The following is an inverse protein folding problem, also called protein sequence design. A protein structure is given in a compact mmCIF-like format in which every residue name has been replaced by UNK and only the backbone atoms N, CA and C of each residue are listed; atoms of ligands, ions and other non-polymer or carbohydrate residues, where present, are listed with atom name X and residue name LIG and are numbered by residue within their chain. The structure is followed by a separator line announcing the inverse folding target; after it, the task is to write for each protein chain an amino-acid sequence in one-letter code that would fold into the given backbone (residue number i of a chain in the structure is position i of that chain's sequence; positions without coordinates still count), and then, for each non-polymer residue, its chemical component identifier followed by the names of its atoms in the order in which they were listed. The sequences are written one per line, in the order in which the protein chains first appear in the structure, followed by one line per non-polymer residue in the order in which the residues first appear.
data_IF_282825373824
#
_entry.id   IF_282825373824
#
_cell.length_a   1.000
_cell.length_b   1.000
_cell.length_c   1.000
_cell.angle_alpha   90.00
_cell.angle_beta   90.00
_cell.angle_gamma   90.00
#
_symmetry.space_group_name_H-M   'P 1'
#
loop_
_entity.id
_entity.type
_entity.pdbx_description
1 polymer ?
#
# COMPACT_ATOMS: atom_id res chain seq x y z
N UNK A 1 -4.72 38.76 -8.86
CA UNK A 1 -5.83 38.01 -7.63
C UNK A 1 -5.83 36.31 -8.42
N UNK A 2 -4.81 35.11 -7.69
CA UNK A 2 -4.62 34.33 -8.28
C UNK A 2 -4.73 33.05 -7.02
N UNK A 3 -6.02 32.47 -7.13
CA UNK A 3 -5.99 31.52 -5.74
C UNK A 3 -5.73 30.27 -6.15
N UNK A 4 -4.36 30.06 -5.71
CA UNK A 4 -4.35 28.19 -6.05
C UNK A 4 -4.78 27.36 -4.76
N UNK A 5 -6.27 26.75 -5.11
CA UNK A 5 -6.53 25.64 -4.43
C UNK A 5 -6.04 24.23 -4.86
N UNK A 6 -4.74 24.50 -3.78
CA UNK A 6 -4.35 23.18 -3.49
C UNK A 6 -5.17 22.29 -3.22
N UNK A 7 -5.12 21.05 -3.67
CA UNK A 7 -6.62 20.18 -3.26
C UNK A 7 -5.73 19.67 -2.10
N UNK A 8 -6.22 19.76 -0.98
CA UNK A 8 -6.10 19.28 0.58
C UNK A 8 -6.33 17.61 0.91
N UNK A 9 -5.32 16.91 0.46
CA UNK A 9 -5.44 15.68 1.15
C UNK A 9 -5.80 15.56 2.12
N UNK A 10 -7.21 15.39 2.36
CA UNK A 10 -7.76 14.87 3.77
C UNK A 10 -7.02 13.26 3.72
N UNK A 11 -5.90 13.82 4.79
CA UNK A 11 -5.21 12.56 5.60
C UNK A 11 -6.46 11.90 6.56
N UNK A 12 -7.02 10.61 5.95
CA UNK A 12 -8.21 9.74 6.66
C UNK A 12 -7.74 9.18 7.76
N UNK A 13 -7.13 9.77 9.15
CA UNK A 13 -6.66 9.29 10.33
C UNK A 13 -6.94 8.16 10.46
N UNK A 14 -7.17 6.89 9.75
CA UNK A 14 -7.28 5.99 9.96
C UNK A 14 -5.92 5.21 10.40
N UNK A 15 -5.43 4.94 11.88
CA UNK A 15 -4.45 4.09 12.65
C UNK A 15 -3.65 3.67 11.41
N UNK A 16 -2.75 4.41 11.27
CA UNK A 16 -1.71 3.75 10.20
C UNK A 16 -0.28 3.57 10.27
N UNK A 17 -0.15 3.49 12.17
CA UNK A 17 0.82 3.28 13.22
C UNK A 17 1.03 1.88 13.34
N UNK A 18 0.21 1.04 12.72
CA UNK A 18 -0.12 -0.35 12.94
C UNK A 18 1.35 -0.91 12.58
N UNK A 19 1.46 -0.87 11.23
CA UNK A 19 2.62 -1.44 10.75
C UNK A 19 4.17 -0.95 11.63
N UNK A 20 4.14 0.25 11.20
CA UNK A 20 5.63 0.76 11.94
C UNK A 20 6.07 0.71 13.44
N UNK A 21 4.88 0.52 14.46
CA UNK A 21 4.93 -0.12 15.58
C UNK A 21 5.19 -1.58 15.28
N UNK A 22 4.32 -2.20 14.97
CA UNK A 22 4.20 -3.68 14.61
C UNK A 22 5.84 -4.25 14.16
N UNK A 23 6.60 -3.79 13.45
CA UNK A 23 7.84 -3.89 13.16
C UNK A 23 9.21 -3.07 14.09
N UNK A 24 8.49 -2.10 14.83
CA UNK A 24 9.25 -1.88 16.21
C UNK A 24 8.68 -1.88 17.20
N UNK A 25 8.58 -3.46 17.53
CA UNK A 25 9.20 -4.44 18.56
C UNK A 25 7.96 -5.10 19.24
N UNK A 26 6.68 -4.84 19.62
CA UNK A 26 5.56 -6.10 19.96
C UNK A 26 4.32 -6.32 19.47
N UNK A 27 3.98 -5.71 18.18
CA UNK A 27 2.65 -6.22 17.50
C UNK A 27 2.68 -7.10 16.81
N UNK A 28 3.90 -7.16 15.67
CA UNK A 28 4.73 -7.91 14.77
C UNK A 28 4.69 -9.13 15.30
N UNK A 29 4.84 -9.70 15.97
CA UNK A 29 5.39 -10.89 16.77
C UNK A 29 4.02 -11.65 17.08
N UNK A 30 2.56 -10.74 17.20
CA UNK A 30 1.69 -11.56 17.51
C UNK A 30 0.29 -11.41 16.84
N UNK A 31 1.14 -10.55 15.64
CA UNK A 31 0.00 -10.90 14.06
C UNK A 31 0.57 -12.31 13.64
N UNK A 32 -0.64 -13.27 13.12
CA UNK A 32 -0.03 -14.14 12.61
C UNK A 32 0.67 -13.85 11.16
N UNK A 33 1.51 -14.25 10.87
CA UNK A 33 2.35 -14.02 8.97
C UNK A 33 1.59 -15.05 8.30
N UNK A 34 0.80 -14.55 7.83
CA UNK A 34 -0.15 -15.20 6.31
C UNK A 34 1.18 -15.86 5.91
N UNK A 35 0.68 -17.34 4.90
CA UNK A 35 1.62 -18.40 4.55
C UNK A 35 1.94 -17.23 2.62
N UNK A 36 3.03 -16.87 1.94
CA UNK A 36 3.06 -15.99 1.23
C UNK A 36 1.88 -16.23 0.28
N UNK A 37 1.28 -17.44 -0.18
CA UNK A 37 0.08 -17.72 -0.79
C UNK A 37 -1.18 -17.00 -0.65
N UNK A 38 -1.37 -16.25 -0.02
CA UNK A 38 -2.45 -15.64 0.90
C UNK A 38 -1.99 -13.97 0.52
N UNK A 39 -1.26 -13.55 0.35
CA UNK A 39 -0.89 -12.58 -0.14
C UNK A 39 -0.99 -12.27 -1.47
N UNK A 40 -1.64 -10.82 -1.54
CA UNK A 40 -2.01 -10.31 -3.14
C UNK A 40 -0.86 -10.08 -3.80
N UNK A 41 -1.19 -10.44 -4.81
CA UNK A 41 0.06 -10.62 -6.15
C UNK A 41 0.90 -8.71 -6.18
N UNK A 42 1.63 -8.79 -7.05
CA UNK A 42 2.00 -8.10 -7.51
C UNK A 42 1.01 -7.11 -8.52
N UNK A 43 0.59 -7.67 -9.91
CA UNK A 43 -0.86 -7.44 -10.54
C UNK A 43 -1.61 -7.25 -9.82
N UNK A 44 -2.09 -7.54 -8.90
CA UNK A 44 -3.58 -7.78 -7.49
C UNK A 44 -3.23 -5.88 -7.34
N UNK A 45 -2.07 -6.02 -6.68
CA UNK A 45 -1.61 -5.03 -5.88
C UNK A 45 -1.92 -3.64 -6.74
N UNK A 46 -1.25 -3.81 -8.04
CA UNK A 46 -0.89 -2.61 -9.01
C UNK A 46 -2.17 -2.17 -9.30
N UNK A 47 -3.68 -3.23 -9.86
CA UNK A 47 -4.73 -2.64 -9.85
C UNK A 47 -5.32 -1.91 -8.84
N UNK A 48 -5.28 -2.47 -7.63
CA UNK A 48 -6.40 -1.98 -6.26
C UNK A 48 -5.38 -0.65 -5.89
N UNK A 49 -4.24 -0.78 -6.35
CA UNK A 49 -3.45 0.80 -6.22
C UNK A 49 -3.78 1.73 -6.97
N UNK A 50 -4.21 1.12 -8.29
CA UNK A 50 -4.56 2.41 -9.46
C UNK A 50 -6.04 2.73 -9.01
N UNK A 51 -7.14 1.75 -8.63
CA UNK A 51 -8.19 1.87 -8.18
C UNK A 51 -8.14 3.08 -7.25
N UNK A 52 -7.64 2.65 -6.36
CA UNK A 52 -7.44 3.63 -4.78
C UNK A 52 -6.80 4.65 -4.78
N UNK A 53 -5.69 5.28 -5.73
CA UNK A 53 -4.97 6.27 -5.84
C UNK A 53 -5.92 7.52 -7.05
N UNK A 54 -7.02 6.93 -8.46
CA UNK A 54 -7.46 6.94 -8.83
C UNK A 54 -6.77 7.54 -10.01
N UNK A 55 -5.09 7.01 -10.17
CA UNK A 55 -4.46 7.68 -11.14
C UNK A 55 -4.65 6.97 -12.77
N UNK A 56 -4.88 8.02 -13.53
CA UNK A 56 -5.37 8.01 -14.75
C UNK A 56 -4.47 6.65 -15.42
N UNK A 57 -5.49 5.94 -15.88
CA UNK A 57 -4.47 3.99 -16.30
C UNK A 57 -3.52 4.71 -17.17
N UNK A 58 -3.62 5.67 -18.01
CA UNK A 58 -2.58 6.01 -19.21
C UNK A 58 -0.78 6.14 -18.21
N UNK A 59 -1.63 6.25 -17.16
CA UNK A 59 -0.06 6.39 -15.91
C UNK A 59 0.05 5.16 -15.26
N UNK A 60 -0.49 3.98 -15.82
CA UNK A 60 0.40 2.55 -15.43
C UNK A 60 1.15 2.72 -16.61
N UNK A 61 2.77 2.92 -16.08
CA UNK A 61 3.44 2.45 -17.85
C UNK A 61 3.63 1.15 -17.79
N UNK A 62 3.13 0.75 -18.87
CA UNK A 62 3.53 -0.92 -18.96
C UNK A 62 4.86 -1.33 -18.69
N UNK A 63 5.99 -0.68 -18.04
CA UNK A 63 6.99 -1.38 -17.07
C UNK A 63 6.71 -1.07 -15.20
N UNK A 64 5.58 -0.59 -15.79
CA UNK A 64 5.51 -0.51 -13.63
C UNK A 64 5.27 -1.85 -12.92
N UNK A 65 6.18 -1.97 -12.21
CA UNK A 65 5.82 -2.99 -11.08
C UNK A 65 6.04 -2.82 -9.62
N UNK A 66 5.21 -3.80 -9.24
CA UNK A 66 5.16 -3.63 -8.04
C UNK A 66 5.67 -5.31 -6.94
N UNK A 67 6.44 -4.57 -6.20
CA UNK A 67 6.83 -6.32 -4.99
C UNK A 67 6.38 -6.00 -3.92
N UNK A 68 5.75 -7.51 -3.53
CA UNK A 68 4.85 -7.63 -2.57
C UNK A 68 6.51 -7.93 -1.33
N UNK A 69 7.04 -7.25 -0.51
CA UNK A 69 8.38 -8.23 0.24
C UNK A 69 7.93 -8.58 1.42
N UNK A 70 7.04 -8.10 1.87
CA UNK A 70 5.86 -9.01 4.04
C UNK A 70 4.71 -8.49 3.76
N UNK A 71 3.75 -9.32 4.32
CA UNK A 71 2.56 -8.70 4.86
C UNK A 71 2.40 -9.73 6.30
N UNK A 72 1.29 -8.74 7.01
CA UNK A 72 0.67 -9.27 8.45
C UNK A 72 -0.41 -9.24 8.73
N UNK A 73 -1.36 -10.18 8.64
CA UNK A 73 -2.64 -10.12 9.14
C UNK A 73 -3.14 -9.56 10.53
N UNK A 74 -4.10 -8.30 10.45
CA UNK A 74 -4.56 -7.93 11.43
C UNK A 74 -6.40 -7.67 11.15
N UNK A 75 -6.61 -8.49 11.78
CA UNK A 75 -8.07 -9.56 11.87
C UNK A 75 -8.23 -9.06 10.76
N UNK A 76 -9.64 -8.95 10.10
CA UNK A 76 -9.84 -8.96 8.61
C UNK A 76 -8.90 -8.55 7.37
N UNK A 77 -7.80 -7.84 8.03
CA UNK A 77 -7.44 -6.51 7.01
C UNK A 77 -5.99 -7.66 6.76
N UNK A 78 -5.34 -6.77 5.75
CA UNK A 78 -3.76 -7.74 5.59
C UNK A 78 -3.08 -6.38 5.26
N UNK A 79 -2.17 -6.26 5.87
CA UNK A 79 -1.07 -4.90 5.95
C UNK A 79 0.07 -5.60 5.06
N UNK A 80 0.65 -5.11 4.04
CA UNK A 80 1.66 -5.82 3.35
C UNK A 80 2.88 -3.85 3.20
N UNK A 81 3.95 -4.51 3.19
CA UNK A 81 5.37 -3.57 2.97
C UNK A 81 4.95 -4.07 1.47
N UNK A 82 5.03 -3.16 0.61
CA UNK A 82 5.64 -3.16 -1.17
C UNK A 82 6.94 -2.35 -1.46
N UNK A 83 7.34 -2.75 -2.68
CA UNK A 83 8.56 -1.99 -2.85
C UNK A 83 8.03 -1.94 -4.35
N UNK A 84 7.01 -0.23 -4.91
CA UNK A 84 6.80 -0.28 -6.11
C UNK A 84 7.71 0.61 -7.32
N UNK A 85 8.20 -0.02 -8.31
CA UNK A 85 8.87 0.54 -8.98
C UNK A 85 7.72 1.02 -10.46
N UNK A 86 8.20 2.54 -10.67
CA UNK A 86 6.56 2.86 -11.10
C UNK A 86 7.77 3.61 -12.43
N UNK A 87 7.38 3.42 -13.84
CA UNK A 87 8.22 3.77 -14.61
C UNK A 87 8.54 5.72 -14.82
N UNK A 88 7.60 6.58 -14.25
CA UNK A 88 7.82 7.48 -14.15
C UNK A 88 7.67 8.35 -12.77
N UNK A 89 9.22 7.21 -11.84
CA UNK A 89 9.62 7.62 -10.46
C UNK A 89 10.80 6.76 -10.80
N UNK A 90 12.05 7.55 -10.81
CA UNK A 90 13.64 8.12 -10.44
C UNK A 90 13.75 6.31 -9.82
N UNK A 91 13.34 6.88 -8.50
CA UNK A 91 13.65 5.68 -7.49
C UNK A 91 12.35 4.51 -6.89
N UNK A 92 12.71 3.22 -6.45
CA UNK A 92 11.48 2.72 -6.23
C UNK A 92 11.27 3.09 -5.07
N UNK A 93 10.14 3.20 -4.40
CA UNK A 93 9.34 3.89 -3.73
C UNK A 93 8.62 2.34 -2.44
N UNK A 94 9.37 2.41 -0.89
CA UNK A 94 8.97 1.67 -0.35
C UNK A 94 7.47 2.49 0.48
N UNK A 95 6.31 1.79 0.19
CA UNK A 95 4.93 1.50 0.86
C UNK A 95 4.84 0.47 1.63
N UNK A 96 3.99 1.22 2.51
CA UNK A 96 2.75 0.69 3.58
C UNK A 96 1.19 0.51 3.01
N UNK A 97 0.71 -0.92 2.48
CA UNK A 97 -0.58 -0.66 1.90
C UNK A 97 -1.53 -1.90 2.48
N UNK A 98 -2.75 -1.21 3.28
CA UNK A 98 -3.76 -2.26 3.96
C UNK A 98 -5.03 -2.01 2.99
N UNK A 99 -4.71 -3.88 2.82
CA UNK A 99 -5.59 -4.54 1.81
C UNK A 99 -6.92 -5.03 2.89
N UNK A 100 -7.99 -5.35 2.36
CA UNK A 100 -9.25 -6.34 3.03
C UNK A 100 -9.35 -6.85 1.55
N UNK A 101 -9.34 -8.47 1.67
CA UNK A 101 -10.11 -8.94 0.62
C UNK A 101 -11.88 -9.35 1.02
N UNK A 102 -12.00 -8.77 -0.39
CA UNK A 102 -13.46 -8.63 -0.17
C UNK A 102 -13.76 -9.59 -1.61
N UNK A 103 -14.64 -11.14 -1.11
CA UNK A 103 -14.75 -12.14 -1.89
C UNK A 103 -13.52 -12.51 -2.60
N UNK A 104 -13.34 -12.74 -3.51
CA UNK A 104 -12.03 -13.27 -4.73
C UNK A 104 -11.61 -11.71 -5.13
N UNK A 105 -10.73 -10.55 -4.72
CA UNK A 105 -10.50 -9.18 -4.73
C UNK A 105 -10.03 -8.48 -3.49
N UNK A 106 -8.89 -8.64 -4.01
CA UNK A 106 -7.97 -7.37 -2.73
C UNK A 106 -8.16 -5.71 -3.28
N UNK A 107 -9.14 -5.27 -2.06
CA UNK A 107 -9.19 -3.81 -2.37
C UNK A 107 -8.31 -3.43 -1.06
N UNK A 108 -7.41 -1.99 -1.75
CA UNK A 108 -6.62 -1.26 -0.87
C UNK A 108 -7.52 -0.29 -0.14
N UNK A 109 -7.53 -0.01 1.11
CA UNK A 109 -8.17 0.81 2.38
C UNK A 109 -6.84 1.71 2.43
N UNK A 110 -5.51 1.65 2.25
CA UNK A 110 -5.31 3.00 2.49
C UNK A 110 -3.55 2.37 2.43
N UNK A 111 -2.58 3.68 1.69
CA UNK A 111 -1.60 3.69 1.32
C UNK A 111 -0.55 4.80 1.68
N UNK A 112 0.56 4.67 2.56
CA UNK A 112 1.94 5.16 3.72
C UNK A 112 2.96 5.24 2.74
N UNK A 113 3.53 6.01 2.40
CA UNK A 113 4.94 6.11 2.14
C UNK A 113 5.91 5.47 3.15
N UNK A 114 6.80 5.43 2.86
CA UNK A 114 8.04 5.23 4.10
C UNK A 114 9.01 5.59 3.57
N UNK A 115 9.21 6.97 4.19
CA UNK A 115 10.36 7.61 4.45
C UNK A 115 11.74 7.14 4.79
N UNK A 116 12.60 6.75 3.76
CA UNK A 116 14.06 6.83 4.52
C UNK A 116 14.68 7.88 5.12
N UNK A 117 15.01 7.51 6.55
CA UNK A 117 15.34 8.13 7.50
C UNK A 117 16.44 9.27 7.48
#
# INVERSE_FOLDING_TARGET
MGVFLSPIMTSSNFAGGALAQAVNGMAAQMAPRPPAAAWPSGPEVLVALFEFSRWPAPKAGDTSSINVDNCLSIGSDMVCLLTMNLSWVETPRKVEATFRKTLDRWSMLGLKEIKPT
#
